data_IF_814384118938
#
_entry.id   IF_814384118938
#
_cell.length_a   1.000
_cell.length_b   1.000
_cell.length_c   1.000
_cell.angle_alpha   90.00
_cell.angle_beta   90.00
_cell.angle_gamma   90.00
#
_symmetry.space_group_name_H-M   'P 1'
#
loop_
_entity.id
_entity.type
_entity.pdbx_description
1 polymer ?
#
# COMPACT_ATOMS: atom_id res chain seq x y z
N UNK A 1 10.39 -12.79 -5.29
CA UNK A 1 10.37 -11.70 -5.31
C UNK A 1 9.93 -10.76 -3.96
N UNK A 2 10.10 -9.77 -3.41
CA UNK A 2 9.38 -9.92 -2.15
C UNK A 2 8.26 -8.70 -2.32
N UNK A 3 7.03 -8.82 -1.72
CA UNK A 3 6.17 -8.28 -1.71
C UNK A 3 5.68 -8.16 -0.63
N UNK A 4 4.74 -6.62 -0.37
CA UNK A 4 4.81 -5.87 0.90
C UNK A 4 3.45 -5.41 0.74
N UNK A 5 2.17 -5.33 1.61
CA UNK A 5 1.15 -4.83 1.64
C UNK A 5 1.28 -3.70 2.91
N UNK A 6 1.64 -2.12 2.79
CA UNK A 6 0.74 -1.25 3.94
C UNK A 6 -0.83 -1.54 3.97
N UNK A 7 -0.94 -1.27 5.34
CA UNK A 7 -2.58 -1.09 5.09
C UNK A 7 -3.02 -0.28 6.79
N UNK A 8 -4.09 0.22 7.07
CA UNK A 8 -4.40 0.67 8.83
C UNK A 8 -3.39 1.65 9.06
N UNK A 9 -3.02 2.75 7.65
CA UNK A 9 -2.85 4.41 8.44
C UNK A 9 -2.48 5.20 7.20
N UNK A 10 -2.60 6.37 7.49
CA UNK A 10 -2.40 7.71 6.67
C UNK A 10 -1.85 7.15 5.50
N UNK A 11 -2.02 6.75 4.04
CA UNK A 11 -0.97 6.63 3.10
C UNK A 11 -1.46 7.69 2.32
N UNK A 12 -0.37 8.85 2.03
CA UNK A 12 -1.00 10.05 0.88
C UNK A 12 0.35 9.34 -0.36
N UNK A 13 -0.27 10.02 -1.64
CA UNK A 13 0.41 9.62 -2.31
C UNK A 13 0.94 10.49 -3.44
N UNK A 14 0.50 12.13 -2.88
CA UNK A 14 1.05 13.21 -4.06
C UNK A 14 -0.14 13.24 -5.53
N UNK A 15 -0.42 12.05 -5.46
CA UNK A 15 -0.98 12.16 -6.81
C UNK A 15 -2.24 12.83 -6.72
N UNK A 16 -2.85 13.70 -7.41
CA UNK A 16 -4.02 15.08 -7.12
C UNK A 16 -5.52 14.03 -7.69
N UNK A 17 -4.91 13.01 -8.51
CA UNK A 17 -6.53 11.90 -8.62
C UNK A 17 -7.12 10.92 -7.43
N UNK A 18 -5.52 10.94 -6.36
CA UNK A 18 -6.10 10.10 -5.65
C UNK A 18 -5.05 9.84 -4.44
N UNK A 19 -5.52 11.56 -3.57
CA UNK A 19 -4.11 11.79 -3.26
C UNK A 19 -4.12 11.22 -1.33
N UNK A 20 -4.74 10.20 -0.89
CA UNK A 20 -4.64 9.33 -0.24
C UNK A 20 -5.55 7.64 -0.61
N UNK A 21 -5.04 6.85 0.03
CA UNK A 21 -5.35 5.63 -0.47
C UNK A 21 -5.12 4.75 1.24
N UNK A 22 -6.20 3.38 1.32
CA UNK A 22 -5.90 2.57 2.45
C UNK A 22 -5.18 1.27 2.41
N UNK A 23 -4.26 1.24 1.54
CA UNK A 23 -3.42 0.24 1.36
C UNK A 23 -2.58 0.17 0.15
N UNK A 24 -1.47 0.27 0.15
CA UNK A 24 -0.21 0.47 -1.11
C UNK A 24 0.88 -1.22 -0.84
N UNK A 25 0.33 -1.30 -2.14
CA UNK A 25 0.87 -2.77 -2.84
C UNK A 25 2.55 -2.56 -3.38
N UNK A 26 3.67 -3.29 -2.66
CA UNK A 26 4.96 -2.68 -3.41
C UNK A 26 5.62 -4.19 -3.62
N UNK A 27 6.53 -4.28 -4.70
CA UNK A 27 6.68 -5.52 -5.18
C UNK A 27 8.38 -5.34 -5.55
N UNK A 28 9.13 -6.03 -5.33
CA UNK A 28 10.38 -5.23 -5.51
C UNK A 28 10.91 -3.75 -5.56
N UNK A 29 10.72 -3.48 -4.41
CA UNK A 29 10.86 -2.12 -4.16
C UNK A 29 9.63 -0.75 -4.54
N UNK A 30 9.12 -1.36 -6.02
CA UNK A 30 7.80 -0.84 -6.42
C UNK A 30 6.80 -1.28 -6.08
N UNK A 31 5.75 0.68 -6.38
CA UNK A 31 4.66 0.41 -5.98
C UNK A 31 3.83 0.04 -7.02
N UNK A 32 2.72 -1.10 -7.22
CA UNK A 32 2.23 -1.79 -8.45
C UNK A 32 0.88 -1.81 -7.85
N UNK A 33 0.45 -1.44 -6.74
CA UNK A 33 -0.94 -1.11 -6.65
C UNK A 33 -1.61 -0.18 -5.41
N UNK A 34 -2.42 0.72 -5.91
CA UNK A 34 -2.62 1.80 -4.66
C UNK A 34 -4.13 1.71 -4.34
N UNK A 35 -4.93 1.41 -3.40
CA UNK A 35 -6.34 2.37 -3.39
C UNK A 35 -6.92 1.42 -2.38
N UNK A 36 -8.05 0.73 -2.19
CA UNK A 36 -8.79 -0.13 -1.37
C UNK A 36 -7.86 -0.58 -0.31
N UNK A 37 -8.10 -1.90 0.65
CA UNK A 37 -7.23 -2.59 1.33
C UNK A 37 -7.39 -4.28 0.45
N UNK A 38 -9.21 -4.30 0.40
CA UNK A 38 -9.37 -5.81 -0.61
C UNK A 38 -8.97 -5.62 -2.08
N UNK A 39 -8.28 -4.08 -2.66
CA UNK A 39 -7.99 -4.38 -4.28
C UNK A 39 -6.32 -4.71 -4.11
N UNK A 40 -5.70 -4.32 -3.14
CA UNK A 40 -4.35 -4.11 -2.84
C UNK A 40 -4.04 -5.96 -2.65
N UNK A 41 -4.87 -6.59 -1.51
CA UNK A 41 -4.73 -8.04 -1.94
C UNK A 41 -5.50 -8.70 -2.61
N UNK A 42 -6.11 -8.12 -3.29
CA UNK A 42 -6.43 -9.33 -4.37
C UNK A 42 -5.28 -8.73 -5.86
N UNK A 43 -4.59 -8.03 -5.69
CA UNK A 43 -3.36 -7.97 -6.45
C UNK A 43 -1.85 -8.44 -5.90
N UNK A 44 -1.93 -8.31 -4.79
CA UNK A 44 -0.49 -9.22 -3.96
C UNK A 44 -0.56 -10.55 -3.61
N UNK A 45 -1.53 -11.25 -3.18
CA UNK A 45 -2.41 -11.95 -2.99
C UNK A 45 -1.62 -12.74 -1.27
N UNK A 46 -1.45 -14.01 -1.21
CA UNK A 46 -1.40 -14.50 0.40
C UNK A 46 0.14 -14.68 0.64
N UNK A 47 0.96 -14.53 -0.53
CA UNK A 47 2.79 -14.40 -0.63
C UNK A 47 3.32 -12.70 -0.14
N UNK A 48 2.23 -11.91 0.12
CA UNK A 48 2.58 -10.40 0.45
C UNK A 48 3.03 -10.28 2.18
N UNK A 49 3.96 -9.79 2.32
CA UNK A 49 3.89 -9.72 4.09
C UNK A 49 2.92 -8.17 4.42
N UNK A 50 2.21 -8.40 4.99
CA UNK A 50 1.28 -7.20 5.65
C UNK A 50 2.25 -6.67 6.67
N UNK A 51 2.13 -5.44 6.29
CA UNK A 51 3.00 -4.33 7.30
C UNK A 51 1.37 -3.49 7.39
N UNK A 52 1.36 -3.66 9.05
CA UNK A 52 0.14 -2.93 9.78
C UNK A 52 1.29 -1.57 10.03
N UNK A 53 0.12 -0.30 9.79
CA UNK A 53 0.96 1.03 9.97
C UNK A 53 0.63 1.21 11.52
N UNK A 54 -0.32 0.62 11.35
CA UNK A 54 -0.91 1.31 13.26
C UNK A 54 -1.16 2.55 13.44
N UNK A 55 -2.25 3.30 12.62
CA UNK A 55 -2.42 4.34 12.57
C UNK A 55 -1.09 5.42 12.02
N UNK A 56 0.09 5.16 11.70
CA UNK A 56 1.36 5.29 10.93
C UNK A 56 0.98 6.32 9.74
N UNK A 57 1.98 7.60 9.46
CA UNK A 57 1.59 7.71 8.19
C UNK A 57 2.34 7.17 6.96
N UNK A 58 2.11 7.13 6.05
CA UNK A 58 3.13 7.18 5.01
C UNK A 58 3.00 7.76 3.76
N UNK A 59 4.53 8.77 3.66
CA UNK A 59 4.38 9.57 2.54
C UNK A 59 5.72 9.22 1.78
N UNK A 60 5.40 9.98 0.42
CA UNK A 60 6.33 9.62 -0.68
C UNK A 60 7.90 10.37 0.28
N UNK A 61 9.27 10.30 -0.37
CA UNK A 61 9.86 10.99 0.21
C UNK A 61 10.29 12.25 -1.11
#
# INVERSE_FOLDING_TARGET
>A
MPSSILYNGAIYTLDPAMPRVQALGIRDGRVIVAGSEGKVQAALGGRAELINLQGRAVVPA
#
